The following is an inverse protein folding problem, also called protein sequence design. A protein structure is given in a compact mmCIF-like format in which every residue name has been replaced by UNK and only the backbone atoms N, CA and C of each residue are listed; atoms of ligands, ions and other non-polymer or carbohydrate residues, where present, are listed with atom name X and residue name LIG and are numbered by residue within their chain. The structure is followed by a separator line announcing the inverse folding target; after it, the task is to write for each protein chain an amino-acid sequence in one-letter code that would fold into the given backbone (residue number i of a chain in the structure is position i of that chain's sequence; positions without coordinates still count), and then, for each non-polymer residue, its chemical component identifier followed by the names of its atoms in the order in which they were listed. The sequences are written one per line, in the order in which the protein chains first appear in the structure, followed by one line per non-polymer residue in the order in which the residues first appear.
data_IF_662043259223
#
_entry.id   IF_662043259223
#
_cell.length_a   1.000
_cell.length_b   1.000
_cell.length_c   1.000
_cell.angle_alpha   90.00
_cell.angle_beta   90.00
_cell.angle_gamma   90.00
#
_symmetry.space_group_name_H-M   'P 1'
#
loop_
_entity.id
_entity.type
_entity.pdbx_description
1 polymer ?
#
# COMPACT_ATOMS: atom_id res chain seq x y z
N UNK A 1 -24.68 -30.93 20.71
CA UNK A 1 -25.38 -31.04 19.12
C UNK A 1 -26.21 -29.94 19.38
N UNK A 2 -26.28 -29.13 20.07
CA UNK A 2 -27.20 -28.19 20.40
C UNK A 2 -27.05 -26.49 20.47
N UNK A 3 -25.88 -26.37 19.04
CA UNK A 3 -25.19 -25.11 19.44
C UNK A 3 -24.86 -24.38 17.64
N UNK A 4 -25.76 -25.24 16.79
CA UNK A 4 -25.57 -24.61 15.61
C UNK A 4 -26.79 -24.36 15.23
N UNK A 5 -27.98 -24.34 15.70
CA UNK A 5 -29.26 -23.91 15.22
C UNK A 5 -29.90 -22.52 15.82
N UNK A 6 -29.05 -22.02 16.48
CA UNK A 6 -29.44 -20.81 16.81
C UNK A 6 -28.81 -19.43 16.27
N UNK A 7 -27.77 -19.58 15.24
CA UNK A 7 -27.33 -18.37 14.32
C UNK A 7 -28.39 -18.61 13.17
N UNK A 8 -28.52 -19.33 12.70
CA UNK A 8 -29.55 -19.27 11.48
C UNK A 8 -31.11 -18.35 11.55
N UNK A 9 -31.22 -18.67 12.91
CA UNK A 9 -33.11 -17.84 12.63
C UNK A 9 -32.71 -16.61 13.27
N UNK A 10 -31.36 -16.26 13.66
CA UNK A 10 -31.36 -14.79 14.08
C UNK A 10 -31.13 -13.82 12.56
N UNK A 11 -30.22 -14.46 11.92
CA UNK A 11 -30.10 -13.88 10.50
C UNK A 11 -31.28 -13.90 9.57
N UNK A 12 -32.40 -14.63 9.02
CA UNK A 12 -33.56 -14.57 9.19
C UNK A 12 -34.42 -13.96 9.30
N UNK A 13 -34.57 -13.47 10.52
CA UNK A 13 -35.53 -12.90 11.21
C UNK A 13 -35.10 -11.08 11.06
N UNK A 14 -33.52 -10.81 10.76
CA UNK A 14 -32.97 -9.93 10.57
C UNK A 14 -33.15 -9.11 9.39
N UNK A 15 -33.08 -10.15 8.29
CA UNK A 15 -33.04 -10.00 6.54
C UNK A 15 -34.66 -9.49 6.51
N UNK A 16 -36.01 -10.32 7.42
CA UNK A 16 -37.41 -9.87 6.88
C UNK A 16 -37.51 -8.68 7.80
N UNK A 17 -37.16 -8.34 8.82
CA UNK A 17 -37.21 -7.11 9.80
C UNK A 17 -36.76 -5.68 9.06
N UNK A 18 -35.72 -5.87 8.11
CA UNK A 18 -34.84 -5.63 7.84
C UNK A 18 -35.83 -4.74 6.02
N UNK A 19 -36.37 -5.65 5.18
CA UNK A 19 -37.28 -5.74 4.42
C UNK A 19 -38.46 -4.96 4.57
N UNK A 20 -39.32 -5.35 5.48
CA UNK A 20 -40.18 -5.01 5.86
C UNK A 20 -40.05 -3.38 5.94
N UNK A 21 -39.21 -2.93 7.00
CA UNK A 21 -38.96 -1.59 7.22
C UNK A 21 -38.48 -0.06 6.18
N UNK A 22 -37.67 -1.49 5.15
CA UNK A 22 -37.28 -0.62 3.58
C UNK A 22 -38.02 -0.21 2.84
N UNK A 23 -39.12 -0.74 2.61
CA UNK A 23 -40.46 -0.30 1.77
C UNK A 23 -41.19 0.36 2.03
N UNK A 24 -41.13 1.34 3.26
CA UNK A 24 -42.05 2.39 3.76
C UNK A 24 -41.28 3.62 3.51
N UNK A 25 -39.60 3.85 3.33
CA UNK A 25 -38.64 4.18 3.29
C UNK A 25 -38.40 4.84 1.81
N UNK A 26 -38.17 3.78 0.85
CA UNK A 26 -38.20 3.88 -0.43
C UNK A 26 -39.43 5.00 -1.40
N UNK A 27 -40.09 4.71 -1.07
CA UNK A 27 -41.66 6.02 -1.30
C UNK A 27 -41.59 7.59 -1.53
N UNK A 28 -40.62 8.12 0.00
CA UNK A 28 -40.67 9.07 -0.23
C UNK A 28 -39.24 10.29 -0.80
N UNK A 29 -38.11 9.78 -1.47
CA UNK A 29 -37.34 10.81 -2.22
C UNK A 29 -37.79 10.47 -3.49
N UNK A 30 -38.43 10.49 -4.22
CA UNK A 30 -38.58 10.33 -6.18
C UNK A 30 -39.08 12.37 -6.02
N UNK A 31 -37.91 12.84 -6.28
CA UNK A 31 -37.84 14.06 -6.37
C UNK A 31 -36.82 15.08 -6.07
N UNK A 32 -35.66 15.05 -6.80
CA UNK A 32 -35.58 15.83 -7.39
C UNK A 32 -34.19 14.96 -8.79
N UNK A 33 -34.29 15.71 -10.32
CA UNK A 33 -33.78 15.59 -11.27
C UNK A 33 -31.84 15.24 -10.88
N UNK A 34 -31.34 13.80 -10.71
CA UNK A 34 -29.93 13.54 -10.79
C UNK A 34 -29.65 13.34 -11.99
N UNK A 35 -28.91 14.52 -12.46
CA UNK A 35 -28.10 13.96 -13.97
C UNK A 35 -27.36 12.83 -13.51
N UNK A 36 -28.10 11.68 -14.74
CA UNK A 36 -27.38 10.37 -14.16
C UNK A 36 -25.79 10.29 -15.25
N UNK A 37 -25.18 10.20 -13.89
CA UNK A 37 -24.02 10.28 -14.16
C UNK A 37 -23.68 9.28 -14.54
N UNK A 38 -22.62 8.85 -15.96
CA UNK A 38 -22.67 7.75 -16.47
C UNK A 38 -21.63 6.69 -15.31
N UNK A 39 -21.79 5.58 -15.80
CA UNK A 39 -20.66 4.53 -14.88
C UNK A 39 -19.38 4.67 -14.52
N UNK A 40 -18.85 5.63 -16.04
CA UNK A 40 -17.40 5.32 -16.37
C UNK A 40 -17.07 6.90 -15.13
N UNK A 41 -18.12 8.02 -15.36
CA UNK A 41 -17.74 9.49 -14.09
C UNK A 41 -17.77 9.01 -12.90
N UNK A 42 -18.95 8.13 -12.29
CA UNK A 42 -19.05 7.15 -11.07
C UNK A 42 -17.59 6.42 -10.83
N UNK A 43 -16.94 5.59 -11.58
CA UNK A 43 -16.16 4.92 -11.78
C UNK A 43 -14.52 5.53 -11.11
N UNK A 44 -14.27 6.87 -12.40
CA UNK A 44 -13.29 8.23 -12.17
C UNK A 44 -14.19 9.03 -10.38
N UNK A 45 -15.10 9.30 -9.90
CA UNK A 45 -15.51 9.85 -8.75
C UNK A 45 -14.83 8.75 -7.50
N UNK A 46 -15.62 7.53 -7.51
CA UNK A 46 -14.32 6.46 -6.88
C UNK A 46 -13.11 6.30 -6.68
N UNK A 47 -12.44 6.67 -7.94
CA UNK A 47 -10.92 6.47 -7.46
C UNK A 47 -10.33 7.57 -7.08
N UNK A 48 -11.00 9.34 -7.10
CA UNK A 48 -10.60 10.40 -6.56
C UNK A 48 -11.02 10.57 -5.29
N UNK A 49 -12.70 10.03 -5.01
CA UNK A 49 -12.75 11.20 -3.95
C UNK A 49 -13.21 9.60 -3.21
N UNK A 50 -12.95 7.96 -3.49
CA UNK A 50 -13.15 6.96 -2.61
C UNK A 50 -14.54 7.28 -2.43
N UNK A 51 -15.53 7.80 -2.88
CA UNK A 51 -17.58 7.45 -2.98
C UNK A 51 -17.89 7.63 -4.40
N UNK A 52 -18.63 6.88 -4.40
CA UNK A 52 -19.55 6.57 -5.60
C UNK A 52 -21.10 7.61 -5.32
N UNK A 53 -21.14 8.51 -3.97
CA UNK A 53 -21.71 9.61 -4.20
C UNK A 53 -21.32 10.99 -4.17
N UNK A 54 -22.02 12.03 -4.60
CA UNK A 54 -21.44 13.17 -4.21
C UNK A 54 -20.61 13.49 -2.94
N UNK A 55 -20.81 12.91 -1.84
CA UNK A 55 -20.02 13.38 -0.64
C UNK A 55 -18.55 13.00 -0.44
N UNK A 56 -17.94 14.15 -0.64
CA UNK A 56 -16.66 13.82 -0.32
C UNK A 56 -16.05 13.88 1.09
N UNK A 57 -15.45 12.30 1.23
CA UNK A 57 -14.62 11.90 2.77
C UNK A 57 -13.65 12.49 2.84
N UNK A 58 -12.48 12.86 3.54
CA UNK A 58 -11.15 13.35 3.75
C UNK A 58 -10.62 11.71 4.50
N UNK A 59 -9.55 11.41 3.54
CA UNK A 59 -9.07 10.15 3.86
C UNK A 59 -8.91 9.37 2.77
N UNK A 60 -7.95 7.77 3.15
CA UNK A 60 -7.70 6.66 2.24
C UNK A 60 -8.80 6.24 2.08
N UNK A 61 -8.70 4.39 1.17
CA UNK A 61 -10.10 4.18 1.41
C UNK A 61 -10.46 3.50 2.78
N UNK A 62 -9.34 3.31 3.63
CA UNK A 62 -9.60 2.26 4.88
C UNK A 62 -10.48 3.65 5.85
N UNK A 63 -10.38 4.71 5.71
CA UNK A 63 -11.40 5.95 6.63
C UNK A 63 -12.86 6.03 6.38
N UNK A 64 -13.52 5.46 5.92
CA UNK A 64 -14.67 5.74 5.62
C UNK A 64 -15.62 4.30 4.55
N UNK A 65 -16.31 3.52 5.81
CA UNK A 65 -16.68 2.07 5.46
C UNK A 65 -18.15 2.41 5.65
N UNK A 66 -18.95 2.86 5.40
CA UNK A 66 -20.13 2.65 5.82
C UNK A 66 -21.38 1.21 4.90
N UNK A 67 -22.12 0.56 5.42
CA UNK A 67 -22.51 -0.60 4.61
C UNK A 67 -23.20 -0.03 3.50
N UNK A 68 -23.83 0.95 3.20
CA UNK A 68 -24.58 0.99 2.28
C UNK A 68 -23.42 1.97 0.61
N UNK A 69 -22.08 2.27 1.78
CA UNK A 69 -20.89 2.46 0.64
C UNK A 69 -20.34 1.76 -0.20
N UNK A 70 -20.53 0.68 1.08
CA UNK A 70 -19.52 -1.14 0.54
C UNK A 70 -20.39 -0.85 -1.08
N UNK A 71 -21.90 -1.32 -0.40
CA UNK A 71 -22.69 -1.92 -1.17
C UNK A 71 -22.49 -1.11 -2.52
N UNK A 72 -22.99 0.25 -2.55
CA UNK A 72 -23.27 1.07 -4.06
C UNK A 72 -21.48 0.77 -4.64
N UNK A 73 -20.61 0.63 -3.94
CA UNK A 73 -18.80 0.51 -4.77
C UNK A 73 -19.24 -0.76 -5.31
N UNK A 74 -19.40 -2.00 -4.55
CA UNK A 74 -19.53 -3.51 -5.43
C UNK A 74 -20.28 -3.48 -6.52
N UNK A 75 -21.84 -2.81 -6.37
CA UNK A 75 -22.62 -2.96 -7.18
C UNK A 75 -22.11 -2.20 -8.83
N UNK A 76 -21.27 -1.25 -8.47
CA UNK A 76 -20.42 -0.38 -9.67
C UNK A 76 -19.94 -1.26 -10.44
N UNK A 77 -18.85 -1.72 -9.78
CA UNK A 77 -17.76 -2.68 -9.80
C UNK A 77 -18.42 -4.05 -11.07
N UNK A 78 -19.31 -4.77 -10.18
CA UNK A 78 -19.99 -5.87 -10.46
C UNK A 78 -20.64 -5.85 -11.95
N UNK A 79 -21.12 -3.84 -12.15
CA UNK A 79 -21.92 -4.31 -13.28
C UNK A 79 -20.66 -3.93 -14.73
N UNK A 80 -19.80 -2.95 -14.09
CA UNK A 80 -18.36 -2.76 -14.91
C UNK A 80 -17.65 -4.27 -15.38
N UNK A 81 -17.57 -5.12 -14.48
CA UNK A 81 -17.26 -6.34 -15.18
C UNK A 81 -18.04 -7.56 -15.70
N UNK A 82 -19.22 -7.40 -15.33
CA UNK A 82 -20.14 -7.94 -16.51
C UNK A 82 -19.99 -7.41 -17.81
N UNK A 83 -20.53 -6.08 -18.24
CA UNK A 83 -20.82 -5.38 -19.14
C UNK A 83 -19.34 -4.59 -19.92
N UNK A 84 -18.53 -4.19 -19.60
CA UNK A 84 -17.32 -3.62 -19.68
C UNK A 84 -15.76 -3.62 -19.33
N UNK A 85 -15.72 -4.90 -19.08
CA UNK A 85 -14.53 -5.17 -18.25
C UNK A 85 -13.20 -4.47 -18.87
N UNK A 86 -13.56 -3.71 -20.17
CA UNK A 86 -11.91 -2.87 -20.96
C UNK A 86 -12.19 -1.77 -20.79
N UNK A 87 -13.33 -1.16 -20.31
CA UNK A 87 -13.52 0.25 -20.29
C UNK A 87 -12.92 0.38 -18.84
N UNK A 88 -13.01 -0.48 -17.99
CA UNK A 88 -13.05 -0.56 -16.40
C UNK A 88 -11.34 -0.29 -16.58
N UNK A 89 -10.86 -0.84 -17.09
CA UNK A 89 -9.14 -1.59 -17.02
C UNK A 89 -8.57 0.10 -17.74
N UNK A 90 -9.09 0.67 -18.89
CA UNK A 90 -8.50 2.02 -19.55
C UNK A 90 -9.08 2.97 -18.39
N UNK A 91 -9.63 2.79 -17.73
CA UNK A 91 -10.00 3.93 -17.10
C UNK A 91 -9.01 4.18 -15.57
N UNK A 92 -8.73 2.93 -15.35
CA UNK A 92 -7.97 2.92 -14.37
C UNK A 92 -6.25 3.27 -14.32
N UNK A 93 -5.56 2.70 -15.76
CA UNK A 93 -4.52 2.99 -16.36
C UNK A 93 -4.30 4.24 -16.81
N UNK A 94 -5.73 5.33 -17.31
CA UNK A 94 -5.98 6.35 -17.80
C UNK A 94 -5.30 7.26 -16.10
N UNK A 95 -6.49 6.67 -15.37
CA UNK A 95 -6.21 7.61 -13.95
C UNK A 95 -4.88 7.22 -12.91
N UNK A 96 -3.82 5.90 -13.54
CA UNK A 96 -2.70 5.37 -12.43
C UNK A 96 -1.88 6.97 -12.89
N UNK A 97 -1.49 7.12 -14.41
CA UNK A 97 -0.69 8.36 -14.78
C UNK A 97 -0.72 9.80 -14.72
N UNK A 98 -2.22 10.14 -13.75
CA UNK A 98 -2.38 10.91 -13.57
C UNK A 98 -2.16 11.36 -11.97
N UNK A 99 -1.02 12.86 -11.75
CA UNK A 99 -0.56 13.26 -10.84
C UNK A 99 -1.24 14.18 -9.92
N UNK A 100 -2.38 14.39 -10.42
CA UNK A 100 -3.67 14.91 -9.46
C UNK A 100 -4.42 13.87 -8.41
N UNK A 101 -4.20 12.71 -8.56
CA UNK A 101 -4.66 11.66 -8.09
C UNK A 101 -4.52 11.61 -6.58
N UNK A 102 -5.85 11.83 -5.27
CA UNK A 102 -4.89 12.40 -4.04
C UNK A 102 -4.76 10.78 -3.28
N UNK A 103 -5.12 9.97 -3.38
CA UNK A 103 -4.91 8.42 -2.82
C UNK A 103 -4.62 7.20 -3.78
N UNK A 104 -3.66 6.89 -3.87
CA UNK A 104 -3.08 5.83 -4.91
C UNK A 104 -3.57 5.01 -4.61
N UNK A 105 -3.58 4.36 -2.96
CA UNK A 105 -4.31 3.44 -2.67
C UNK A 105 -5.55 3.36 -2.70
N UNK A 106 -6.40 4.04 -3.21
CA UNK A 106 -7.45 3.52 -3.88
C UNK A 106 -7.74 2.90 -5.42
N UNK A 107 -6.74 3.31 -5.86
CA UNK A 107 -6.75 1.98 -7.18
C UNK A 107 -6.27 1.23 -6.96
N UNK A 108 -5.71 0.47 -5.63
CA UNK A 108 -5.08 -0.85 -5.27
C UNK A 108 -6.53 -1.08 -4.55
N UNK A 109 -7.32 -0.79 -3.77
CA UNK A 109 -8.35 -1.09 -3.44
C UNK A 109 -9.19 -1.57 -4.57
N UNK A 110 -9.63 -0.52 -5.54
CA UNK A 110 -10.71 -0.66 -6.47
C UNK A 110 -10.17 -2.24 -7.12
N UNK A 111 -9.02 -2.36 -7.21
CA UNK A 111 -8.44 -3.23 -8.52
C UNK A 111 -8.55 -4.33 -7.27
N UNK A 112 -8.59 -4.64 -6.40
CA UNK A 112 -8.49 -5.95 -4.82
C UNK A 112 -10.33 -6.12 -4.84
N UNK A 113 -10.97 -5.22 -4.72
CA UNK A 113 -12.35 -5.38 -4.85
C UNK A 113 -13.09 -6.21 -6.33
N UNK A 114 -12.63 -5.55 -7.20
CA UNK A 114 -12.69 -6.43 -8.47
C UNK A 114 -12.30 -8.14 -8.55
N UNK A 115 -10.59 -8.28 -8.05
CA UNK A 115 -10.53 -9.72 -8.07
C UNK A 115 -11.47 -10.05 -7.11
N UNK A 116 -11.31 -9.93 -5.73
CA UNK A 116 -12.69 -10.43 -4.56
C UNK A 116 -14.32 -10.28 -5.26
N UNK A 117 -14.88 -9.93 -6.72
CA UNK A 117 -15.92 -10.06 -6.73
C UNK A 117 -16.20 -11.31 -7.55
N UNK A 118 -17.73 -11.70 -7.16
CA UNK A 118 -18.22 -13.67 -7.67
C UNK A 118 -18.34 -13.19 -9.28
N UNK A 119 -18.28 -12.16 -9.75
CA UNK A 119 -18.47 -11.80 -11.64
C UNK A 119 -17.18 -11.53 -12.16
N UNK A 120 -16.25 -11.97 -11.52
CA UNK A 120 -14.79 -11.92 -11.79
C UNK A 120 -14.41 -13.14 -12.47
N UNK A 121 -14.46 -13.24 -13.99
CA UNK A 121 -13.78 -14.59 -14.54
C UNK A 121 -12.56 -14.45 -14.21
N UNK A 122 -11.74 -15.72 -14.91
CA UNK A 122 -10.48 -16.48 -14.31
C UNK A 122 -9.35 -15.33 -15.22
N UNK A 123 -10.03 -15.21 -16.69
CA UNK A 123 -9.25 -14.18 -17.57
C UNK A 123 -9.14 -12.90 -16.58
N UNK A 124 -10.40 -12.04 -16.25
CA UNK A 124 -10.44 -10.51 -15.80
C UNK A 124 -8.94 -10.67 -14.34
N UNK A 125 -9.58 -11.67 -13.61
CA UNK A 125 -8.54 -11.89 -12.38
C UNK A 125 -6.90 -11.73 -12.88
N UNK A 126 -6.47 -12.42 -13.83
CA UNK A 126 -5.73 -12.47 -14.36
C UNK A 126 -5.11 -10.90 -15.43
N UNK A 127 -5.81 -10.79 -15.61
CA UNK A 127 -5.38 -8.85 -16.44
C UNK A 127 -6.02 -8.22 -15.43
N UNK A 128 -6.75 -8.14 -14.23
CA UNK A 128 -6.29 -7.31 -12.39
C UNK A 128 -4.69 -7.48 -12.13
N UNK A 129 -4.09 -8.78 -12.18
CA UNK A 129 -2.75 -8.91 -11.39
C UNK A 129 -2.05 -8.00 -12.55
N UNK A 130 -2.04 -8.42 -13.89
CA UNK A 130 -1.27 -7.83 -14.63
C UNK A 130 -1.47 -6.09 -14.78
N UNK A 131 -2.28 -5.51 -14.22
CA UNK A 131 -2.71 -4.36 -14.44
C UNK A 131 -2.24 -3.55 -13.30
N UNK A 132 -2.27 -4.21 -12.03
CA UNK A 132 -1.60 -3.89 -10.83
C UNK A 132 0.05 -3.97 -10.76
N UNK A 133 0.33 -5.01 -11.77
CA UNK A 133 2.00 -5.13 -11.88
C UNK A 133 2.66 -4.16 -12.86
N UNK A 134 1.90 -2.70 -13.55
CA UNK A 134 2.07 -2.49 -14.63
C UNK A 134 1.95 -0.98 -13.85
N UNK A 135 0.38 -0.77 -13.33
CA UNK A 135 0.72 0.69 -12.31
C UNK A 135 1.26 0.71 -11.07
N UNK A 136 1.88 -0.07 -10.24
CA UNK A 136 2.72 -0.62 -9.13
C UNK A 136 4.08 0.38 -9.40
N UNK A 137 4.04 1.92 -8.63
CA UNK A 137 5.11 2.58 -8.88
C UNK A 137 6.39 2.23 -7.86
N UNK A 138 5.92 1.60 -6.79
CA UNK A 138 6.44 1.24 -5.62
C UNK A 138 6.34 -0.06 -4.73
N UNK A 139 7.49 -0.47 -4.27
CA UNK A 139 7.34 -1.59 -3.02
C UNK A 139 5.36 -1.36 -2.04
N UNK A 140 5.45 -0.30 -2.00
CA UNK A 140 4.32 0.55 -0.95
C UNK A 140 3.01 0.25 -2.06
N UNK A 141 2.73 0.39 -3.17
CA UNK A 141 2.14 0.84 -4.03
C UNK A 141 1.30 -1.04 -3.89
N UNK A 142 2.52 -2.05 -4.09
CA UNK A 142 2.35 -3.48 -4.06
C UNK A 142 1.62 -4.06 -3.10
N UNK A 143 2.26 -3.60 -1.84
CA UNK A 143 1.82 -4.46 -0.64
C UNK A 143 0.30 -3.41 0.03
N UNK A 144 0.08 -2.27 -0.77
CA UNK A 144 -1.17 -1.40 -0.41
C UNK A 144 -2.28 -2.77 -1.44
N UNK A 145 -1.89 -3.63 -2.35
CA UNK A 145 -3.00 -4.41 -3.09
C UNK A 145 -2.89 -5.39 -2.43
N UNK A 146 -1.69 -5.86 -1.74
CA UNK A 146 -2.15 -7.18 -0.92
C UNK A 146 -2.74 -6.80 0.20
N UNK A 147 -2.89 -5.91 0.84
CA UNK A 147 -3.43 -5.48 2.24
C UNK A 147 -4.67 -5.45 1.68
N UNK A 148 -5.40 -4.87 0.68
CA UNK A 148 -6.94 -4.83 0.56
C UNK A 148 -7.25 -6.02 0.02
N UNK A 149 -6.35 -7.21 -0.77
CA UNK A 149 -7.18 -8.50 -1.09
C UNK A 149 -7.40 -9.11 0.10
N UNK A 150 -6.58 -8.82 0.97
CA UNK A 150 -6.61 -9.58 2.41
C UNK A 150 -7.63 -9.19 3.21
N UNK A 151 -7.75 -8.02 3.46
CA UNK A 151 -8.77 -7.64 4.05
C UNK A 151 -10.45 -7.35 3.77
N UNK A 152 -10.64 -7.41 2.03
CA UNK A 152 -11.81 -7.57 1.56
C UNK A 152 -12.42 -9.44 1.72
N UNK A 153 -11.36 -10.26 1.86
CA UNK A 153 -12.08 -11.57 1.66
C UNK A 153 -11.72 -12.30 3.60
N UNK A 154 -12.93 -13.17 3.39
CA UNK A 154 -13.64 -14.04 4.72
C UNK A 154 -12.47 -14.49 4.75
N UNK A 155 -11.67 -15.62 4.27
CA UNK A 155 -10.57 -16.37 4.58
C UNK A 155 -9.24 -15.57 4.05
N UNK A 156 -7.99 -15.49 5.32
CA UNK A 156 -6.85 -14.88 5.16
C UNK A 156 -5.40 -15.66 4.62
N UNK A 157 -6.28 -16.84 3.66
CA UNK A 157 -5.25 -17.08 2.53
C UNK A 157 -5.72 -16.10 1.28
N UNK A 158 -4.41 -15.81 0.94
CA UNK A 158 -4.32 -14.91 -0.54
C UNK A 158 -4.55 -16.27 -1.85
N UNK A 159 -5.17 -15.68 -2.72
CA UNK A 159 -5.29 -16.52 -3.67
C UNK A 159 -4.85 -16.90 -4.94
N UNK A 160 -4.50 -18.01 -5.58
CA UNK A 160 -3.25 -18.96 -6.51
C UNK A 160 -2.61 -17.45 -7.44
N UNK A 161 -4.00 -16.68 -7.66
CA UNK A 161 -3.79 -15.72 -8.84
C UNK A 161 -2.83 -14.93 -8.63
N UNK A 162 -2.59 -14.31 -7.14
CA UNK A 162 -2.31 -13.42 -6.01
C UNK A 162 -0.74 -13.53 -5.76
N UNK A 163 -0.81 -15.07 -5.89
CA UNK A 163 0.66 -15.86 -5.20
C UNK A 163 1.28 -15.98 -6.60
N UNK A 164 0.53 -16.11 -7.97
CA UNK A 164 2.04 -15.97 -9.15
C UNK A 164 1.76 -14.62 -9.85
N UNK A 165 0.96 -13.35 -9.10
CA UNK A 165 1.23 -12.16 -9.16
C UNK A 165 2.66 -11.63 -8.78
N UNK A 166 2.82 -11.95 -7.13
CA UNK A 166 3.85 -12.06 -6.26
C UNK A 166 5.20 -12.33 -6.67
N UNK A 167 4.84 -13.48 -7.23
CA UNK A 167 6.44 -14.05 -7.68
C UNK A 167 6.88 -13.54 -8.86
N UNK A 168 5.77 -12.82 -9.75
CA UNK A 168 5.95 -12.33 -10.83
C UNK A 168 6.82 -10.76 -10.49
N UNK A 169 6.09 -10.40 -9.67
CA UNK A 169 6.79 -9.03 -9.20
C UNK A 169 8.04 -9.21 -8.88
N UNK A 170 8.38 -10.03 -7.38
CA UNK A 170 9.37 -10.04 -7.34
C UNK A 170 11.01 -11.05 -8.73
N UNK A 171 10.19 -11.65 -9.26
CA UNK A 171 10.90 -12.33 -10.77
C UNK A 171 11.89 -10.86 -11.53
N UNK A 172 10.63 -9.78 -11.45
CA UNK A 172 10.81 -8.85 -13.01
C UNK A 172 12.09 -7.78 -11.88
N UNK A 173 12.38 -7.91 -10.54
CA UNK A 173 13.48 -7.10 -9.97
C UNK A 173 14.64 -7.52 -9.86
N UNK A 174 15.51 -6.43 -10.28
CA UNK A 174 17.12 -6.74 -10.09
C UNK A 174 17.28 -7.02 -8.82
N UNK A 175 18.37 -7.68 -8.32
CA UNK A 175 18.84 -7.99 -7.33
C UNK A 175 18.88 -7.05 -6.39
N UNK A 176 19.24 -5.92 -7.10
CA UNK A 176 20.16 -4.46 -6.31
C UNK A 176 19.01 -4.19 -6.01
N UNK A 177 17.88 -3.77 -7.40
CA UNK A 177 16.61 -2.92 -6.81
C UNK A 177 16.07 -3.46 -5.52
N UNK A 178 16.01 -4.89 -4.93
CA UNK A 178 15.16 -5.87 -4.75
C UNK A 178 15.77 -5.56 -2.78
N UNK A 179 17.14 -5.34 -2.80
CA UNK A 179 17.96 -5.00 -1.80
C UNK A 179 17.88 -3.63 -1.27
N UNK A 180 18.03 -2.65 -2.14
CA UNK A 180 17.64 -1.31 -1.46
C UNK A 180 16.36 -1.42 -1.66
N UNK A 181 15.10 -1.62 -1.86
CA UNK A 181 13.97 -1.80 -1.65
C UNK A 181 13.33 -2.05 0.27
N UNK A 182 14.34 -3.52 0.02
CA UNK A 182 14.19 -3.70 1.74
C UNK A 182 15.22 -3.18 2.46
N UNK A 183 16.35 -2.67 2.14
CA UNK A 183 16.77 -1.58 2.49
C UNK A 183 15.83 -0.48 3.73
N UNK A 184 15.11 0.26 2.75
CA UNK A 184 14.12 1.75 2.79
C UNK A 184 13.45 0.76 3.65
N UNK A 185 12.46 -0.38 3.37
CA UNK A 185 11.40 -0.96 4.57
C UNK A 185 11.60 -2.38 4.59
N UNK A 186 11.19 -2.84 5.84
CA UNK A 186 11.49 -4.23 5.81
C UNK A 186 9.71 -4.90 5.69
N UNK A 187 8.62 -4.41 6.04
CA UNK A 187 7.17 -4.57 5.88
C UNK A 187 6.58 -2.68 5.62
N UNK A 188 5.25 -3.54 4.85
CA UNK A 188 4.29 -2.50 4.52
C UNK A 188 3.00 -2.90 5.14
N UNK A 189 2.32 -1.93 6.22
CA UNK A 189 0.87 -2.47 6.58
C UNK A 189 1.62 -3.97 7.46
N UNK A 190 0.68 -4.76 7.91
CA UNK A 190 0.80 -5.61 8.38
C UNK A 190 1.90 -7.14 7.94
N UNK A 191 2.31 -6.29 6.23
CA UNK A 191 3.11 -8.26 5.65
C UNK A 191 4.13 -7.00 5.76
N UNK A 192 5.09 -8.87 5.64
CA UNK A 192 6.55 -8.50 5.52
C UNK A 192 7.22 -8.95 4.26
N UNK A 193 8.10 -8.75 3.56
CA UNK A 193 8.79 -9.29 2.47
C UNK A 193 9.00 -10.27 3.02
N UNK A 194 9.21 -10.89 4.08
CA UNK A 194 9.47 -12.78 4.26
C UNK A 194 7.91 -13.28 4.67
N UNK A 195 6.80 -12.58 4.38
CA UNK A 195 5.49 -13.45 4.37
C UNK A 195 5.10 -13.36 2.41
N UNK A 196 6.01 -12.58 1.69
CA UNK A 196 5.64 -12.40 0.16
C UNK A 196 5.81 -13.54 -0.47
N UNK A 197 7.78 -13.31 0.01
CA UNK A 197 8.56 -14.26 -0.70
C UNK A 197 8.89 -15.34 -0.13
N UNK A 198 8.27 -16.15 0.29
CA UNK A 198 8.31 -17.66 0.69
C UNK A 198 8.55 -18.52 -0.27
N UNK A 199 8.46 -18.34 -1.27
CA UNK A 199 8.52 -19.13 -3.03
C UNK A 199 9.51 -18.32 -3.83
N UNK A 200 10.79 -17.83 -3.42
CA UNK A 200 11.43 -17.63 -4.52
C UNK A 200 12.81 -18.08 -4.39
N UNK A 201 13.68 -18.46 -5.44
CA UNK A 201 15.49 -18.03 -5.24
C UNK A 201 16.04 -17.38 -5.86
N UNK A 202 16.89 -16.34 -4.81
CA UNK A 202 17.58 -15.43 -4.63
C UNK A 202 18.18 -14.98 -3.79
N UNK A 203 19.90 -14.64 -4.04
CA UNK A 203 20.62 -14.41 -3.15
C UNK A 203 19.49 -13.34 -1.51
N UNK A 204 19.14 -12.17 -2.26
CA UNK A 204 18.50 -10.95 -1.68
C UNK A 204 17.27 -11.93 -0.85
N UNK A 205 17.06 -12.66 -1.51
CA UNK A 205 15.25 -13.79 -0.60
C UNK A 205 15.98 -14.50 0.50
N UNK A 206 17.21 -15.36 0.27
CA UNK A 206 17.81 -15.83 0.88
C UNK A 206 18.57 -15.24 2.44
N UNK A 207 18.72 -13.93 1.95
CA UNK A 207 19.30 -13.26 3.14
C UNK A 207 18.38 -12.62 4.06
N UNK A 208 16.89 -12.49 3.12
CA UNK A 208 15.47 -11.92 3.92
C UNK A 208 15.06 -12.70 4.75
N UNK A 209 15.35 -14.22 4.26
CA UNK A 209 14.95 -16.08 4.68
C UNK A 209 15.60 -16.49 6.38
N UNK A 210 17.06 -16.16 5.55
CA UNK A 210 17.94 -16.61 6.97
C UNK A 210 18.89 -15.49 7.43
N UNK A 211 18.67 -14.90 7.50
CA UNK A 211 19.89 -12.90 7.87
C UNK A 211 21.25 -13.55 7.64
N UNK A 212 21.67 -14.61 6.84
CA UNK A 212 23.20 -14.87 7.19
C UNK A 212 23.59 -14.26 5.47
N UNK A 213 24.54 -14.13 5.19
CA UNK A 213 25.21 -13.89 3.92
C UNK A 213 25.65 -14.94 3.49
N UNK A 214 24.98 -15.84 2.00
CA UNK A 214 25.18 -16.80 1.82
C UNK A 214 27.49 -16.72 1.09
N UNK A 215 27.81 -17.61 1.29
CA UNK A 215 29.27 -18.20 1.22
C UNK A 215 30.22 -17.97 0.23
N UNK A 216 29.09 -18.12 -1.27
CA UNK A 216 29.54 -17.97 -2.67
C UNK A 216 29.73 -16.65 -2.73
N UNK A 217 30.61 -15.92 -2.51
CA UNK A 217 31.19 -14.34 -2.48
C UNK A 217 32.15 -14.62 -4.08
N UNK A 218 31.61 -15.25 -5.14
CA UNK A 218 32.25 -15.36 -6.32
C UNK A 218 31.76 -14.02 -7.08
N UNK A 219 30.62 -13.23 -6.96
CA UNK A 219 30.07 -12.09 -8.16
C UNK A 219 30.62 -10.72 -7.52
N UNK A 220 31.15 -9.73 -7.76
CA UNK A 220 31.16 -8.48 -7.84
C UNK A 220 29.46 -7.49 -6.93
N UNK A 221 28.66 -8.02 -7.92
CA UNK A 221 27.24 -7.84 -7.96
C UNK A 221 26.48 -8.43 -6.66
N UNK A 222 26.79 -9.16 -6.23
CA UNK A 222 26.09 -10.34 -5.10
C UNK A 222 27.45 -9.52 -3.93
N UNK A 223 28.52 -9.12 -3.95
CA UNK A 223 29.01 -8.50 -2.65
C UNK A 223 28.28 -7.04 -2.63
N UNK A 224 28.15 -6.75 -3.57
CA UNK A 224 27.44 -5.21 -3.68
C UNK A 224 26.51 -4.90 -2.94
N UNK A 225 25.63 -6.09 -3.39
CA UNK A 225 23.84 -6.32 -2.81
C UNK A 225 24.04 -6.56 -1.29
N UNK A 226 25.01 -7.69 -0.98
CA UNK A 226 25.00 -7.90 0.82
C UNK A 226 25.47 -7.39 1.32
N UNK A 227 26.62 -5.85 0.87
CA UNK A 227 27.42 -4.78 1.24
C UNK A 227 25.78 -3.83 1.72
N UNK A 228 24.98 -3.85 0.82
CA UNK A 228 23.75 -2.87 1.23
C UNK A 228 22.71 -3.05 2.63
N UNK A 229 22.81 -4.82 2.52
CA UNK A 229 21.97 -5.95 2.99
C UNK A 229 22.06 -5.58 4.59
N UNK A 230 24.01 -5.90 4.59
CA UNK A 230 24.60 -5.65 5.98
C UNK A 230 24.39 -4.19 6.69
N UNK A 231 24.55 -3.44 6.17
CA UNK A 231 24.78 -1.72 6.19
C UNK A 231 23.60 -1.31 6.71
N UNK A 232 22.42 -1.36 6.13
CA UNK A 232 20.79 -1.40 6.55
C UNK A 232 20.46 -2.04 7.57
N UNK A 233 20.89 -3.67 7.86
CA UNK A 233 20.72 -4.37 9.35
C UNK A 233 21.40 -3.35 10.64
N UNK A 234 22.67 -3.08 10.06
CA UNK A 234 23.68 -2.34 11.13
C UNK A 234 22.77 -0.91 11.53
N UNK A 235 22.64 0.06 10.39
CA UNK A 235 21.75 0.50 10.85
C UNK A 235 20.49 0.70 11.61
N UNK A 236 19.80 -0.11 11.50
CA UNK A 236 18.41 -0.56 12.56
C UNK A 236 19.01 -1.15 14.00
N UNK A 237 19.80 -1.84 13.97
CA UNK A 237 20.24 -2.24 15.12
C UNK A 237 21.45 -0.98 16.15
N UNK A 238 21.70 -0.31 15.24
CA UNK A 238 23.08 0.34 16.02
C UNK A 238 22.23 1.39 17.11
N UNK A 239 22.64 1.98 17.86
CA UNK A 239 22.87 2.79 18.71
C UNK A 239 23.74 3.98 19.16
N UNK A 240 24.48 3.99 18.21
CA UNK A 240 25.79 4.66 18.41
C UNK A 240 25.71 5.68 17.16
N UNK A 241 25.92 7.08 17.20
CA UNK A 241 25.45 8.05 16.18
C UNK A 241 26.84 8.16 15.47
N UNK A 242 27.53 8.15 15.52
CA UNK A 242 29.00 8.00 14.95
C UNK A 242 29.47 7.04 13.90
N UNK A 243 28.64 5.94 13.80
CA UNK A 243 28.48 4.25 12.94
C UNK A 243 27.42 4.99 11.91
N UNK A 244 26.25 5.07 12.54
CA UNK A 244 25.17 5.51 11.74
C UNK A 244 25.21 6.71 10.80
N UNK A 245 25.58 7.73 11.26
CA UNK A 245 25.93 9.04 10.44
C UNK A 245 26.74 8.60 8.68
N UNK A 246 27.66 7.96 8.24
CA UNK A 246 28.23 7.51 7.62
C UNK A 246 27.57 6.40 6.23
N UNK A 247 26.66 5.72 7.53
CA UNK A 247 26.14 4.76 6.62
C UNK A 247 24.80 5.56 5.90
N UNK A 248 24.66 6.41 6.34
CA UNK A 248 22.93 7.57 6.22
C UNK A 248 23.49 7.83 5.04
N UNK A 249 25.01 8.68 5.10
CA UNK A 249 25.05 9.60 3.77
C UNK A 249 25.22 8.24 2.52
N UNK A 250 25.83 6.67 2.59
CA UNK A 250 26.28 6.23 1.73
C UNK A 250 24.98 5.25 1.17
N UNK A 251 24.13 4.99 2.08
CA UNK A 251 23.30 4.33 1.76
C UNK A 251 21.65 5.15 1.33
N UNK A 252 21.79 6.72 1.29
CA UNK A 252 20.57 7.67 1.10
C UNK A 252 19.78 7.70 1.87
N UNK A 253 19.73 7.17 3.78
CA UNK A 253 19.00 6.71 4.45
C UNK A 253 17.65 7.11 4.44
N UNK A 254 16.78 6.87 5.16
CA UNK A 254 15.49 7.61 5.64
C UNK A 254 15.49 8.08 6.99
N UNK A 255 15.00 8.63 7.91
CA UNK A 255 14.53 8.36 9.15
C UNK A 255 13.77 7.52 9.41
N UNK A 256 13.30 6.97 8.86
CA UNK A 256 12.33 5.61 9.21
C UNK A 256 12.86 4.53 9.07
N UNK A 257 14.53 4.40 8.01
CA UNK A 257 15.41 3.03 8.81
C UNK A 257 16.22 3.18 9.81
N UNK A 258 16.37 4.50 10.33
CA UNK A 258 17.10 4.75 11.39
C UNK A 258 16.38 4.13 13.30
N UNK A 259 17.35 3.61 13.62
CA UNK A 259 17.11 3.13 15.43
C UNK A 259 16.50 4.33 15.83
N UNK A 260 14.82 4.21 16.54
CA UNK A 260 14.45 4.98 17.21
C UNK A 260 15.10 5.61 18.12
N UNK A 261 15.99 4.90 19.13
CA UNK A 261 17.09 5.71 19.76
C UNK A 261 17.54 6.93 19.59
N UNK A 262 18.03 7.11 18.05
CA UNK A 262 18.80 7.96 17.45
C UNK A 262 18.00 8.92 16.79
N UNK A 263 17.21 8.86 16.40
CA UNK A 263 16.19 9.66 15.91
C UNK A 263 15.55 11.00 16.70
N UNK A 264 16.30 11.28 17.76
CA UNK A 264 16.90 12.38 18.85
C UNK A 264 17.71 13.45 18.53
N UNK A 265 18.54 12.97 17.76
CA UNK A 265 19.80 13.31 17.96
C UNK A 265 20.13 14.29 16.50
N UNK A 266 20.40 15.60 16.68
CA UNK A 266 20.34 16.62 15.55
C UNK A 266 21.84 16.25 14.72
N UNK A 267 22.68 15.33 14.77
CA UNK A 267 23.42 15.34 14.24
C UNK A 267 23.20 14.11 13.29
N UNK A 268 22.65 12.95 13.39
CA UNK A 268 21.28 11.90 12.91
C UNK A 268 20.79 12.67 11.39
N UNK A 269 20.02 14.04 12.21
CA UNK A 269 18.96 14.50 11.41
C UNK A 269 19.78 15.72 10.58
N UNK A 270 21.12 16.64 10.47
CA UNK A 270 21.84 16.46 9.78
C UNK A 270 22.11 15.91 8.66
N UNK A 271 22.46 14.22 8.71
CA UNK A 271 22.62 13.36 7.53
C UNK A 271 21.54 12.95 6.91
N UNK A 272 20.40 12.77 7.23
CA UNK A 272 19.36 12.96 7.08
C UNK A 272 18.39 13.45 5.96
N UNK A 273 18.87 14.47 6.27
CA UNK A 273 17.52 16.12 5.85
C UNK A 273 18.29 15.77 4.24
N UNK A 274 19.57 16.03 3.89
CA UNK A 274 19.79 16.13 2.26
C UNK A 274 19.50 14.84 1.40
N UNK A 275 18.47 13.89 2.04
CA UNK A 275 18.13 13.17 1.18
C UNK A 275 16.77 12.86 1.33
N UNK A 276 16.07 13.76 2.35
CA UNK A 276 14.51 13.62 1.98
C UNK A 276 14.27 14.62 0.90
N UNK A 277 12.77 13.78 0.70
CA UNK A 277 11.83 14.81 0.06
C UNK A 277 11.38 16.27 0.62
N UNK A 278 10.90 17.17 0.13
CA UNK A 278 10.49 18.20 0.24
C UNK A 278 8.88 18.06 1.05
N UNK A 279 7.98 16.72 0.69
CA UNK A 279 6.92 16.68 1.17
C UNK A 279 7.44 16.03 2.82
N UNK A 280 8.21 15.18 2.58
CA UNK A 280 8.88 14.24 3.93
C UNK A 280 9.50 15.19 4.91
N UNK A 281 10.22 16.71 4.45
CA UNK A 281 10.74 17.50 5.33
C UNK A 281 9.19 18.24 5.68
N UNK A 282 8.31 18.65 5.08
CA UNK A 282 7.17 18.93 5.86
C UNK A 282 6.28 18.52 6.53
N UNK A 283 6.29 17.11 6.45
CA UNK A 283 6.28 16.51 8.01
C UNK A 283 6.52 16.38 9.04
N UNK A 284 7.75 16.41 8.92
CA UNK A 284 8.88 16.43 10.11
C UNK A 284 8.75 18.05 11.00
N UNK A 285 8.36 19.00 10.09
CA UNK A 285 8.66 20.14 10.20
C UNK A 285 8.40 21.26 11.53
N UNK A 286 7.24 20.39 12.51
CA UNK A 286 7.59 20.41 13.84
C UNK A 286 8.64 20.15 14.79
N UNK A 287 9.08 19.28 14.38
CA UNK A 287 10.01 18.53 15.00
C UNK A 287 11.33 18.89 14.98
N UNK A 288 11.88 19.50 13.24
CA UNK A 288 12.68 20.03 12.90
C UNK A 288 12.79 21.46 13.76
N UNK A 289 11.71 22.42 14.14
CA UNK A 289 11.88 23.23 14.74
C UNK A 289 12.32 22.94 16.51
N UNK A 290 11.63 22.19 17.21
CA UNK A 290 12.20 21.49 17.71
C UNK A 290 13.45 20.96 18.63
N UNK A 291 14.39 20.66 17.49
CA UNK A 291 15.61 20.82 17.45
C UNK A 291 16.39 21.35 16.79
N UNK A 292 16.02 22.69 16.87
CA UNK A 292 16.40 23.76 16.48
C UNK A 292 16.69 24.35 15.20
N UNK A 293 17.07 23.48 14.18
CA UNK A 293 16.86 23.99 13.06
C UNK A 293 16.16 25.21 12.25
N UNK A 294 15.40 24.86 12.49
CA UNK A 294 13.98 26.43 12.06
C UNK A 294 14.56 27.88 12.86
N UNK A 295 14.95 27.86 13.86
CA UNK A 295 15.24 29.03 14.96
C UNK A 295 16.29 29.69 13.98
N UNK A 296 15.90 31.76 14.33
CA UNK A 296 16.66 32.35 13.37
C UNK A 296 17.91 32.89 13.19
N UNK A 297 18.66 32.05 14.60
CA UNK A 297 20.03 31.88 14.52
C UNK A 297 20.31 30.70 14.84
N UNK A 298 20.65 30.12 13.71
CA UNK A 298 21.72 28.86 13.45
C UNK A 298 22.80 29.18 13.44
N UNK A 299 23.98 29.50 14.37
CA UNK A 299 25.19 29.79 14.13
C UNK A 299 25.69 28.52 13.00
N UNK A 300 26.36 28.85 11.60
CA UNK A 300 26.89 28.14 10.60
C UNK A 300 28.05 28.08 11.38
N UNK A 301 28.75 27.21 12.57
CA UNK A 301 29.98 27.34 13.46
C UNK A 301 30.38 25.71 13.94
N UNK A 302 31.02 25.32 13.08
CA UNK A 302 32.21 23.26 13.00
C UNK A 302 31.35 23.10 12.07
N UNK A 303 31.83 23.44 10.54
CA UNK A 303 32.25 22.11 10.10
C UNK A 303 33.53 22.85 9.18
N UNK A 304 35.01 22.44 9.73
CA UNK A 304 35.67 22.86 9.93
C UNK A 304 36.76 23.19 8.79
N UNK A 305 37.13 24.24 9.08
CA UNK A 305 38.65 24.44 8.06
C UNK A 305 39.54 23.39 8.49
#
# INVERSE_FOLDING_TARGET
MLVHTIDYVFCESLVNFIDSNLSGILDKSKGMAASKLTNEEKLKRLIYINNTSAKYVCGGPDKYVSLSSVIAKRDLLDEFLRNSPKTFFKTILSTSEDKLLPHRATLHYVLASALTSEEATAEIKHEVCETVLKICKSDQDFFDFIKYVSSLKVHKKLPPTVLKAIRKFYKNKSSLDLANSYARSTSYHTWSYKDLIKLGHNVVINFILTKKAPDSAGDNEKIQVLNILNKSETLRKTKDHKVAVPIIAELKATINQVQSSLRKSAEVWNAVLPNMTLSQVLQVLPKLYKLGFLKKRYPHSSLGQ
#
